data_IF_072511621012
#
_entry.id   IF_072511621012
#
_cell.length_a   1.000
_cell.length_b   1.000
_cell.length_c   1.000
_cell.angle_alpha   90.00
_cell.angle_beta   90.00
_cell.angle_gamma   90.00
#
_symmetry.space_group_name_H-M   'P 1'
#
loop_
_entity.id
_entity.type
_entity.pdbx_description
1 polymer ?
#
# COMPACT_ATOMS: atom_id res chain seq x y z
N UNK A 1 11.45 -3.55 38.84
CA UNK A 1 11.66 -3.71 37.47
C UNK A 1 10.38 -2.62 36.66
N UNK A 2 10.96 -1.56 36.30
CA UNK A 2 9.95 -0.82 35.70
C UNK A 2 10.10 -0.83 34.09
N UNK A 3 8.47 -1.48 34.07
CA UNK A 3 7.79 -1.51 32.94
C UNK A 3 7.64 -0.48 32.21
N UNK A 4 8.54 0.45 31.15
CA UNK A 4 8.31 1.66 30.60
C UNK A 4 7.27 1.04 29.22
N UNK A 5 6.02 0.97 29.23
CA UNK A 5 5.16 0.86 28.62
C UNK A 5 5.83 2.23 27.58
N UNK A 6 5.96 1.89 26.31
CA UNK A 6 5.91 3.04 24.94
C UNK A 6 5.09 3.06 24.18
N UNK A 7 4.34 3.63 24.51
CA UNK A 7 2.85 3.71 23.33
C UNK A 7 3.43 4.07 21.71
N UNK A 8 3.27 3.25 21.06
CA UNK A 8 3.37 3.95 19.51
C UNK A 8 2.03 3.80 18.81
N UNK A 9 2.35 5.53 18.42
CA UNK A 9 0.98 5.85 17.88
C UNK A 9 1.49 5.08 16.49
N UNK A 10 0.56 4.08 16.02
CA UNK A 10 0.29 3.76 14.52
C UNK A 10 -0.02 4.78 13.45
N UNK A 11 0.77 5.23 12.54
CA UNK A 11 0.04 5.98 11.52
C UNK A 11 0.38 5.61 10.29
N UNK A 12 -0.61 5.37 9.38
CA UNK A 12 -0.42 5.74 8.10
C UNK A 12 0.35 7.12 7.47
N UNK A 13 0.98 6.80 6.56
CA UNK A 13 1.56 8.13 5.99
C UNK A 13 0.17 8.65 4.82
N UNK A 14 -0.34 9.50 5.20
CA UNK A 14 -1.27 10.49 4.57
C UNK A 14 -1.01 11.68 3.76
N UNK A 15 -1.59 12.44 2.62
CA UNK A 15 -1.21 13.80 2.44
C UNK A 15 -2.40 14.87 2.29
N UNK A 16 -2.34 15.78 3.05
CA UNK A 16 -3.42 16.52 2.83
C UNK A 16 -3.81 17.11 1.59
N UNK A 17 -4.88 17.95 1.26
CA UNK A 17 -5.44 18.20 0.42
C UNK A 17 -4.28 19.48 -0.50
N UNK A 18 -3.61 19.48 -0.13
CA UNK A 18 -2.56 21.15 -0.58
C UNK A 18 -0.94 19.78 -0.72
N UNK A 19 -1.16 18.28 -0.49
CA UNK A 19 -0.12 17.45 -0.96
C UNK A 19 0.99 17.50 0.13
N UNK A 20 0.45 17.86 1.48
CA UNK A 20 1.45 17.87 2.45
C UNK A 20 1.60 16.68 2.81
N UNK A 21 2.64 15.92 3.23
CA UNK A 21 2.51 14.77 4.16
C UNK A 21 1.79 14.57 5.61
N UNK A 22 0.78 14.28 5.98
CA UNK A 22 0.29 14.36 7.44
C UNK A 22 0.03 12.38 7.81
N UNK A 23 -0.02 12.31 9.05
CA UNK A 23 0.29 11.21 9.67
C UNK A 23 -1.19 11.05 9.98
N UNK A 24 -1.81 10.04 9.58
CA UNK A 24 -3.25 9.58 9.81
C UNK A 24 -3.05 8.28 10.58
N UNK A 25 -3.68 8.73 12.31
CA UNK A 25 -3.58 7.81 13.25
C UNK A 25 -4.30 6.57 12.18
N UNK A 26 -3.94 5.48 13.14
CA UNK A 26 -4.60 3.87 12.18
C UNK A 26 -5.69 3.67 13.56
N UNK A 27 -6.85 4.30 12.95
CA UNK A 27 -8.38 4.07 13.64
C UNK A 27 -8.96 5.52 13.84
N UNK A 28 -8.47 6.56 13.17
CA UNK A 28 -9.26 7.32 12.98
C UNK A 28 -10.47 7.19 11.89
N UNK A 29 -11.75 7.26 11.89
CA UNK A 29 -12.96 7.26 11.04
C UNK A 29 -12.18 7.66 10.05
N UNK A 30 -12.45 7.59 8.75
CA UNK A 30 -12.35 8.01 7.95
C UNK A 30 -13.11 9.21 7.78
N UNK A 31 -12.97 10.52 7.96
CA UNK A 31 -13.45 11.47 7.88
C UNK A 31 -13.70 11.44 6.20
N UNK A 32 -14.84 11.77 5.81
CA UNK A 32 -14.99 12.01 4.83
C UNK A 32 -14.91 13.32 4.29
N UNK A 33 -13.79 13.29 4.21
CA UNK A 33 -12.95 14.89 3.75
C UNK A 33 -13.23 15.38 2.46
N UNK A 34 -14.61 15.64 1.91
CA UNK A 34 -14.59 15.99 0.88
C UNK A 34 -14.00 15.65 -0.11
N UNK A 35 -15.12 14.69 -0.54
CA UNK A 35 -15.41 14.09 -2.24
C UNK A 35 -15.84 15.59 -2.87
N UNK A 36 -15.02 16.77 -3.41
CA UNK A 36 -15.00 17.88 -3.67
C UNK A 36 -16.25 17.47 -5.30
N UNK A 37 -17.69 17.76 -4.71
CA UNK A 37 -18.49 17.90 -5.77
C UNK A 37 -18.11 18.31 -7.07
N UNK A 38 -17.71 18.01 -8.02
CA UNK A 38 -17.39 18.34 -9.36
C UNK A 38 -18.14 20.13 -9.33
N UNK A 39 -17.83 20.78 -9.35
CA UNK A 39 -18.19 22.26 -9.63
C UNK A 39 -17.85 22.34 -11.15
N UNK A 40 -19.26 22.02 -11.55
CA UNK A 40 -19.87 22.36 -12.75
C UNK A 40 -19.67 23.44 -13.51
N UNK A 41 -18.54 23.87 -13.38
CA UNK A 41 -17.82 24.54 -14.68
C UNK A 41 -16.83 25.00 -15.96
N UNK A 42 -16.82 23.94 -16.29
CA UNK A 42 -16.60 23.08 -17.38
C UNK A 42 -16.65 21.57 -17.62
N UNK A 43 -16.67 20.95 -18.46
CA UNK A 43 -17.04 19.48 -18.69
C UNK A 43 -16.03 18.56 -18.03
N UNK A 44 -16.16 18.11 -17.09
CA UNK A 44 -15.49 17.75 -15.84
C UNK A 44 -15.91 15.94 -16.17
N UNK A 45 -14.83 15.20 -17.33
CA UNK A 45 -15.15 13.77 -17.51
C UNK A 45 -14.57 12.61 -16.26
N UNK A 46 -15.41 12.25 -15.68
CA UNK A 46 -15.21 11.13 -14.75
C UNK A 46 -15.38 9.71 -15.44
N UNK A 47 -14.08 9.27 -15.38
CA UNK A 47 -13.95 8.16 -16.49
C UNK A 47 -13.43 6.73 -15.37
N UNK A 48 -13.85 5.83 -15.17
CA UNK A 48 -13.46 4.24 -14.51
C UNK A 48 -13.04 3.76 -15.68
N UNK A 49 -11.52 3.86 -15.43
CA UNK A 49 -10.78 2.34 -15.86
C UNK A 49 -10.67 1.56 -15.16
N UNK A 50 -11.24 0.12 -15.25
CA UNK A 50 -11.67 -0.95 -15.03
C UNK A 50 -10.12 -1.71 -14.38
N UNK A 51 -10.41 -2.61 -13.74
CA UNK A 51 -9.33 -3.78 -13.17
C UNK A 51 -8.79 -4.65 -14.52
N UNK A 52 -9.66 -4.49 -14.84
CA UNK A 52 -9.02 -5.88 -16.25
C UNK A 52 -8.73 -4.83 -17.33
N UNK A 53 -8.86 -3.72 -17.71
CA UNK A 53 -8.66 -3.02 -18.82
C UNK A 53 -7.14 -2.87 -19.02
N UNK A 54 -7.12 -3.23 -20.65
CA UNK A 54 -6.19 -4.06 -20.75
C UNK A 54 -4.83 -3.12 -21.02
N UNK A 55 -4.66 -1.40 -20.89
CA UNK A 55 -4.21 -0.49 -20.60
C UNK A 55 -3.42 -0.44 -18.91
N UNK A 56 -3.55 -1.71 -18.08
CA UNK A 56 -3.38 -1.93 -17.06
C UNK A 56 -2.79 -2.36 -16.83
N UNK A 57 -0.98 -2.86 -16.63
CA UNK A 57 -0.50 -3.98 -16.30
C UNK A 57 -0.83 -4.20 -14.85
N UNK A 58 -1.08 -5.61 -14.81
CA UNK A 58 -1.40 -6.11 -13.14
C UNK A 58 -3.71 -5.92 -13.41
N UNK A 59 -3.88 -5.93 -11.76
CA UNK A 59 -5.40 -5.57 -11.76
C UNK A 59 -5.18 -4.43 -11.17
N UNK A 60 -5.54 -3.22 -11.45
CA UNK A 60 -5.22 -1.61 -11.13
C UNK A 60 -6.66 -0.73 -11.39
N UNK A 61 -7.91 -0.59 -10.77
CA UNK A 61 -8.76 -0.34 -11.02
C UNK A 61 -8.49 1.40 -10.62
N UNK A 62 -8.61 2.51 -11.86
CA UNK A 62 -8.19 3.97 -11.91
C UNK A 62 -9.41 4.78 -11.99
N UNK A 63 -10.21 5.18 -11.08
CA UNK A 63 -10.48 6.41 -11.58
C UNK A 63 -10.37 7.77 -11.23
N UNK A 64 -10.19 8.46 -13.06
CA UNK A 64 -9.43 9.22 -13.83
C UNK A 64 -11.01 10.88 -13.70
N UNK A 65 -10.63 11.83 -13.13
CA UNK A 65 -11.66 13.16 -13.50
C UNK A 65 -10.22 13.46 -14.79
N UNK A 66 -11.17 13.92 -15.69
CA UNK A 66 -10.70 14.79 -16.75
C UNK A 66 -11.44 16.28 -16.60
N UNK A 67 -10.50 16.83 -17.55
CA UNK A 67 -10.59 17.82 -18.26
C UNK A 67 -10.25 18.06 -19.61
N UNK A 68 -10.97 17.79 -20.38
CA UNK A 68 -10.51 17.72 -21.76
C UNK A 68 -9.48 16.56 -21.73
N UNK A 69 -8.46 16.76 -22.19
CA UNK A 69 -7.04 15.90 -22.57
C UNK A 69 -6.25 15.83 -21.26
N UNK A 70 -6.53 16.69 -19.85
CA UNK A 70 -5.63 16.58 -19.06
C UNK A 70 -6.54 16.10 -17.83
N UNK A 71 -5.12 15.29 -17.41
CA UNK A 71 -5.47 14.97 -15.83
C UNK A 71 -5.38 15.65 -14.97
N UNK A 72 -7.04 15.98 -14.19
CA UNK A 72 -7.00 16.92 -12.47
C UNK A 72 -7.17 16.16 -11.58
N UNK A 73 -7.15 14.91 -11.67
CA UNK A 73 -7.19 13.81 -10.35
C UNK A 73 -7.24 12.54 -11.22
N UNK A 74 -6.56 11.91 -9.87
CA UNK A 74 -6.54 10.03 -9.86
C UNK A 74 -6.91 9.24 -8.89
N UNK A 75 -8.06 8.95 -8.43
CA UNK A 75 -8.43 7.75 -7.79
C UNK A 75 -7.76 6.41 -7.72
N UNK A 76 -6.69 6.19 -7.45
CA UNK A 76 -6.31 4.58 -7.16
C UNK A 76 -7.31 3.55 -6.44
N UNK A 77 -7.53 2.70 -6.69
CA UNK A 77 -8.41 1.70 -5.82
C UNK A 77 -7.33 0.43 -6.16
N UNK A 78 -6.81 -0.15 -4.61
CA UNK A 78 -5.84 -1.05 -4.78
C UNK A 78 -6.16 -2.11 -3.87
N UNK A 79 -6.15 -3.18 -4.05
CA UNK A 79 -6.24 -4.20 -2.88
C UNK A 79 -6.59 -5.90 -3.56
N UNK A 80 -7.12 -5.73 -4.87
CA UNK A 80 -8.01 -6.72 -5.44
C UNK A 80 -6.89 -8.07 -5.45
N UNK A 81 -5.53 -8.03 -5.37
CA UNK A 81 -4.34 -9.29 -5.47
C UNK A 81 -4.31 -9.15 -4.05
N UNK A 82 -4.61 -8.94 -2.72
CA UNK A 82 -4.68 -8.67 -1.61
C UNK A 82 -4.55 -10.15 -0.98
N UNK A 83 -3.31 -10.75 -0.87
CA UNK A 83 -3.17 -12.21 -0.82
C UNK A 83 -3.53 -12.70 0.83
N UNK A 84 -3.08 -11.75 2.04
CA UNK A 84 -2.85 -11.81 3.31
C UNK A 84 -1.51 -12.83 3.39
N UNK A 85 -0.32 -11.92 2.80
CA UNK A 85 0.77 -12.58 2.73
C UNK A 85 1.37 -12.71 4.15
N UNK A 86 0.87 -11.45 5.35
CA UNK A 86 1.69 -11.24 6.52
C UNK A 86 0.69 -11.95 7.46
N UNK A 87 -0.47 -12.33 7.22
CA UNK A 87 -1.40 -13.37 8.17
C UNK A 87 -0.85 -14.67 8.06
N UNK A 88 -0.19 -15.24 6.64
CA UNK A 88 -0.38 -16.71 6.39
C UNK A 88 1.43 -16.63 6.76
N UNK A 89 2.34 -15.61 6.88
CA UNK A 89 3.13 -15.88 7.76
C UNK A 89 3.42 -15.84 9.33
N UNK A 90 1.98 -15.44 9.73
CA UNK A 90 1.90 -16.02 11.24
C UNK A 90 1.84 -17.22 11.73
N UNK A 91 1.62 -17.88 10.81
CA UNK A 91 1.17 -19.49 10.72
C UNK A 91 2.35 -20.30 10.23
N UNK A 92 3.67 -19.98 9.86
CA UNK A 92 4.56 -20.43 9.29
C UNK A 92 5.90 -20.32 10.16
N UNK A 93 6.95 -21.04 9.94
CA UNK A 93 8.25 -21.30 10.14
C UNK A 93 9.34 -19.98 9.45
N UNK A 94 10.45 -19.75 9.48
CA UNK A 94 10.99 -18.56 9.00
C UNK A 94 11.49 -18.90 7.70
N UNK A 95 11.43 -20.50 7.51
CA UNK A 95 11.96 -21.34 6.04
C UNK A 95 10.81 -21.54 5.10
N UNK A 96 9.85 -21.37 6.13
CA UNK A 96 8.47 -21.94 5.29
C UNK A 96 8.25 -20.26 4.51
N UNK A 97 8.53 -19.42 5.31
CA UNK A 97 8.24 -17.96 4.61
C UNK A 97 8.51 -17.43 3.15
N UNK A 98 9.91 -18.17 3.02
CA UNK A 98 10.73 -17.87 1.94
C UNK A 98 9.85 -17.80 0.29
N UNK A 99 9.59 -18.75 0.08
CA UNK A 99 8.01 -18.76 -1.00
C UNK A 99 7.28 -17.99 -1.52
N UNK A 100 7.08 -17.92 0.28
CA UNK A 100 5.72 -16.32 -0.29
C UNK A 100 6.32 -14.87 -0.28
N UNK A 101 7.75 -14.80 0.34
CA UNK A 101 8.66 -13.63 -0.21
C UNK A 101 8.50 -13.61 -1.48
N UNK A 102 9.02 -14.62 -1.98
CA UNK A 102 9.25 -14.81 -3.38
C UNK A 102 7.25 -14.34 -4.53
N UNK A 103 6.68 -13.64 -3.92
CA UNK A 103 5.39 -13.55 -4.77
C UNK A 103 4.97 -11.94 -4.34
N UNK A 104 6.16 -11.38 -3.13
CA UNK A 104 5.40 -9.90 -3.30
C UNK A 104 5.84 -8.81 -3.95
N UNK A 105 6.95 -9.38 -4.71
CA UNK A 105 7.46 -8.78 -5.97
C UNK A 105 8.31 -10.13 -6.80
N UNK A 106 6.95 -10.09 -7.64
CA UNK A 106 7.64 -11.48 -8.35
C UNK A 106 8.34 -11.17 -9.90
N UNK A 107 8.77 -10.14 -10.07
CA UNK A 107 10.05 -9.48 -10.78
C UNK A 107 11.58 -9.93 -10.39
N UNK A 108 11.80 -9.43 -8.88
CA UNK A 108 12.98 -9.70 -8.44
C UNK A 108 13.14 -10.71 -6.71
N UNK A 109 12.29 -11.86 -6.84
CA UNK A 109 11.91 -12.56 -5.82
C UNK A 109 13.42 -12.83 -5.02
N UNK A 110 14.29 -12.66 -5.50
CA UNK A 110 15.80 -13.01 -4.37
C UNK A 110 15.76 -12.04 -3.61
N UNK A 111 15.38 -10.65 -4.02
CA UNK A 111 15.49 -9.55 -3.22
C UNK A 111 14.68 -9.48 -2.21
N UNK A 112 13.79 -9.83 -2.23
CA UNK A 112 12.79 -10.04 -1.23
C UNK A 112 13.04 -11.31 -0.24
N UNK A 113 13.60 -12.25 -0.47
CA UNK A 113 14.20 -12.90 -0.25
C UNK A 113 15.21 -12.90 0.51
N UNK A 114 16.52 -12.11 0.22
CA UNK A 114 17.36 -11.96 1.07
C UNK A 114 17.26 -10.68 2.18
N UNK A 115 16.20 -10.11 1.90
CA UNK A 115 15.76 -9.10 3.02
C UNK A 115 14.83 -9.74 4.10
N UNK A 116 14.31 -10.87 3.57
CA UNK A 116 13.75 -11.70 5.11
C UNK A 116 15.05 -12.15 5.78
N UNK A 117 16.19 -13.04 4.98
CA UNK A 117 17.03 -14.09 5.90
C UNK A 117 17.55 -12.96 6.50
N UNK A 118 18.06 -11.85 5.94
CA UNK A 118 19.24 -10.59 6.26
C UNK A 118 18.29 -10.54 7.89
N UNK A 119 17.26 -10.44 7.56
CA UNK A 119 16.02 -9.56 9.25
C UNK A 119 16.09 -10.77 9.93
N UNK A 120 16.28 -12.22 9.67
CA UNK A 120 15.93 -13.34 10.58
C UNK A 120 17.72 -12.95 11.14
N UNK A 121 18.56 -13.27 10.49
CA UNK A 121 19.76 -13.54 11.32
C UNK A 121 20.04 -12.42 11.86
N UNK A 122 19.91 -11.25 11.43
CA UNK A 122 20.26 -10.25 12.24
C UNK A 122 19.18 -10.16 13.87
N UNK A 123 17.74 -10.81 13.80
CA UNK A 123 17.01 -10.99 14.91
C UNK A 123 17.78 -12.24 15.41
N UNK A 124 18.34 -13.43 15.39
CA UNK A 124 19.15 -14.06 16.26
C UNK A 124 20.08 -14.20 16.67
N UNK A 125 21.45 -13.02 15.76
CA UNK A 125 22.77 -12.67 16.53
C UNK A 125 23.46 -13.52 15.48
N UNK A 126 23.38 -13.78 14.44
CA UNK A 126 23.55 -14.62 13.92
C UNK A 126 24.98 -13.90 12.34
N UNK A 127 25.93 -14.24 12.59
CA UNK A 127 26.94 -13.49 11.38
C UNK A 127 26.93 -14.21 10.08
N UNK A 128 27.10 -13.35 9.62
CA UNK A 128 27.03 -13.97 7.87
C UNK A 128 28.54 -14.33 7.50
N UNK A 129 28.80 -15.54 6.78
CA UNK A 129 29.76 -15.36 6.29
C UNK A 129 30.51 -15.09 4.96
#
# INVERSE_FOLDING_TARGET
>A
MTTRTVEFALATPGVDPHGNPIRIPLGAELHPERVRKPAFGQEHMLINIGPQHPATHGVLRLVVELEGETVKRVIPHIGYLHSGFEKLAEYRHYNQIIPLTDRTDYLSPMANNVCLALAAEKLMGIEIT
#
